data_IF_244880178164
#
_entry.id   IF_244880178164
#
_cell.length_a   1.000
_cell.length_b   1.000
_cell.length_c   1.000
_cell.angle_alpha   90.00
_cell.angle_beta   90.00
_cell.angle_gamma   90.00
#
_symmetry.space_group_name_H-M   'P 1'
#
loop_
_entity.id
_entity.type
_entity.pdbx_description
1 polymer ?
#
# COMPACT_ATOMS: atom_id res chain seq x y z
N UNK A 1 3.62 -5.44 -5.89
CA UNK A 1 3.94 -5.93 -4.86
C UNK A 1 4.57 -7.49 -5.56
N UNK A 2 3.49 -8.64 -6.08
CA UNK A 2 4.04 -9.57 -7.27
C UNK A 2 4.94 -9.19 -8.10
N UNK A 3 4.87 -8.01 -8.72
CA UNK A 3 6.48 -8.26 -9.97
C UNK A 3 7.48 -7.77 -8.81
N UNK A 4 7.36 -7.58 -7.71
CA UNK A 4 8.62 -7.10 -7.03
C UNK A 4 9.59 -8.45 -6.41
N UNK A 5 8.39 -9.55 -5.87
CA UNK A 5 8.80 -10.60 -5.35
C UNK A 5 8.79 -11.60 -5.95
N UNK A 6 8.57 -11.83 -7.62
CA UNK A 6 9.05 -12.72 -8.61
C UNK A 6 9.77 -12.20 -9.73
N UNK A 7 9.40 -11.11 -10.68
CA UNK A 7 10.05 -10.51 -11.42
C UNK A 7 11.50 -9.98 -11.28
N UNK A 8 11.49 -8.59 -9.84
CA UNK A 8 12.64 -7.72 -9.89
C UNK A 8 13.58 -8.47 -9.02
N UNK A 9 12.97 -9.35 -7.65
CA UNK A 9 13.83 -9.78 -6.58
C UNK A 9 15.10 -9.96 -6.88
N UNK A 10 15.86 -10.59 -8.00
CA UNK A 10 17.58 -10.68 -8.57
C UNK A 10 18.05 -9.02 -7.68
N UNK A 11 17.36 -8.03 -7.97
CA UNK A 11 17.88 -6.54 -7.93
C UNK A 11 17.15 -5.68 -7.14
N UNK A 12 15.29 -6.19 -6.58
CA UNK A 12 15.65 -5.35 -5.96
C UNK A 12 15.44 -5.55 -4.71
N UNK A 13 16.04 -4.83 -3.59
CA UNK A 13 15.91 -5.08 -2.60
C UNK A 13 14.68 -4.86 -1.20
N UNK A 14 14.28 -3.56 -1.46
CA UNK A 14 12.62 -3.15 -0.80
C UNK A 14 12.13 -2.87 -1.39
N UNK A 15 10.61 -2.33 -1.08
CA UNK A 15 9.48 -1.97 -2.16
C UNK A 15 8.85 -0.95 -0.57
N UNK A 16 8.10 0.19 -0.92
CA UNK A 16 7.31 0.35 -0.17
C UNK A 16 5.73 1.11 -0.85
N UNK A 17 4.73 0.89 -0.46
CA UNK A 17 3.90 1.76 -0.79
C UNK A 17 3.29 2.90 -0.45
N UNK A 18 3.48 4.02 -1.70
CA UNK A 18 3.11 5.52 -1.12
C UNK A 18 1.62 5.86 -1.69
N UNK A 19 0.73 6.67 -1.09
CA UNK A 19 0.56 6.66 0.70
C UNK A 19 -0.57 6.03 1.53
N UNK A 20 0.05 5.82 2.93
CA UNK A 20 -1.05 5.53 3.60
C UNK A 20 -2.65 5.94 3.85
N UNK A 21 -2.07 7.37 4.06
CA UNK A 21 -2.91 8.09 5.17
C UNK A 21 -3.37 9.60 4.22
N UNK A 22 -3.07 9.98 2.75
CA UNK A 22 -3.24 11.10 2.78
C UNK A 22 -4.51 11.72 2.77
N UNK A 23 -5.51 10.72 2.65
CA UNK A 23 -7.00 11.30 2.29
C UNK A 23 -7.79 11.72 4.20
N UNK A 24 -6.74 11.73 5.07
CA UNK A 24 -6.89 11.80 6.42
C UNK A 24 -6.26 13.41 6.45
N UNK A 25 -5.29 13.79 5.65
CA UNK A 25 -4.71 14.97 6.20
C UNK A 25 -4.70 15.91 5.05
N UNK A 26 -5.88 15.87 3.41
CA UNK A 26 -5.72 16.00 2.58
C UNK A 26 -7.35 16.42 2.35
N UNK A 27 -8.24 17.56 1.45
CA UNK A 27 -9.59 17.59 1.38
C UNK A 27 -9.29 16.64 -0.19
N UNK A 28 -10.74 15.92 -0.04
CA UNK A 28 -10.96 15.27 -0.90
C UNK A 28 -10.57 15.71 -2.77
N UNK A 29 -10.92 16.62 -2.84
CA UNK A 29 -10.73 17.98 -4.29
C UNK A 29 -8.73 17.87 -3.95
N UNK A 30 -8.04 17.33 -3.57
CA UNK A 30 -6.75 17.30 -3.03
C UNK A 30 -5.99 16.28 -4.52
N UNK A 31 -5.49 16.22 -5.60
CA UNK A 31 -4.95 15.29 -5.77
C UNK A 31 -4.29 13.99 -5.22
N UNK A 32 -3.57 14.43 -4.27
CA UNK A 32 -3.00 13.41 -3.43
C UNK A 32 -4.08 12.53 -2.55
N UNK A 33 -5.08 13.25 -2.42
CA UNK A 33 -6.18 12.15 -1.52
C UNK A 33 -6.38 10.35 -1.96
N UNK A 34 -6.90 10.84 -4.02
CA UNK A 34 -6.92 9.17 -3.73
C UNK A 34 -5.90 8.09 -3.88
N UNK A 35 -4.74 8.72 -3.25
CA UNK A 35 -3.11 7.82 -3.18
C UNK A 35 -3.19 7.08 -2.20
N UNK A 36 -4.27 7.46 -1.14
CA UNK A 36 -4.09 6.60 0.31
C UNK A 36 -4.63 5.29 0.45
N UNK A 37 -4.10 4.70 1.12
CA UNK A 37 -4.60 3.34 1.60
C UNK A 37 -5.96 3.29 2.76
N UNK A 38 -6.23 4.39 3.22
CA UNK A 38 -7.37 4.71 4.14
C UNK A 38 -8.44 5.62 3.93
N UNK A 39 -9.30 5.78 4.12
CA UNK A 39 -10.69 6.58 3.76
C UNK A 39 -10.32 7.91 4.83
N UNK A 40 -11.01 8.78 4.62
CA UNK A 40 -10.50 10.02 5.37
C UNK A 40 -11.19 9.81 6.97
N UNK A 41 -12.19 8.84 7.40
CA UNK A 41 -12.55 8.36 8.48
C UNK A 41 -11.93 7.13 8.84
N UNK A 42 -10.42 7.02 8.52
CA UNK A 42 -9.58 5.67 8.92
C UNK A 42 -10.32 4.47 8.30
N UNK A 43 -11.48 4.27 7.66
CA UNK A 43 -11.68 2.91 7.13
C UNK A 43 -10.71 2.65 6.36
N UNK A 44 -10.62 0.94 6.43
CA UNK A 44 -10.20 0.34 5.56
C UNK A 44 -10.34 0.71 4.11
N UNK A 45 -9.73 1.00 2.88
CA UNK A 45 -9.87 0.98 1.31
C UNK A 45 -9.60 -0.84 1.06
N UNK A 46 -10.08 -0.98 -0.13
CA UNK A 46 -9.99 -2.24 -0.54
C UNK A 46 -8.55 -2.58 -0.72
N UNK A 47 -7.38 -1.90 -1.61
CA UNK A 47 -6.13 -1.60 -1.56
C UNK A 47 -5.33 -1.93 -0.03
N UNK A 48 -5.63 -1.48 0.97
CA UNK A 48 -5.02 -1.96 1.68
C UNK A 48 -5.17 -3.27 2.71
N UNK A 49 -6.52 -3.68 2.22
CA UNK A 49 -7.08 -5.36 2.33
C UNK A 49 -6.23 -6.18 1.87
N UNK A 50 -6.03 -5.80 0.84
CA UNK A 50 -5.05 -6.28 -0.44
C UNK A 50 -3.86 -6.72 -0.01
N UNK A 51 -3.00 -5.34 0.57
CA UNK A 51 -1.96 -5.33 0.80
C UNK A 51 -1.59 -6.24 2.01
N UNK A 52 -2.53 -5.94 2.92
CA UNK A 52 -2.26 -6.76 3.82
C UNK A 52 -2.13 -8.12 3.64
N UNK A 53 -3.06 -8.55 3.22
CA UNK A 53 -3.41 -10.27 2.55
C UNK A 53 -1.95 -10.43 2.63
N UNK A 54 -1.82 -9.87 1.24
CA UNK A 54 -0.36 -10.33 -0.04
C UNK A 54 0.60 -10.26 1.00
N UNK A 55 1.46 -9.49 2.02
CA UNK A 55 2.13 -9.68 2.90
C UNK A 55 2.18 -10.26 3.95
N UNK A 56 0.78 -11.17 4.50
CA UNK A 56 0.97 -11.62 5.53
C UNK A 56 1.33 -12.90 4.94
N UNK A 57 0.82 -12.98 3.76
CA UNK A 57 1.02 -14.57 2.77
C UNK A 57 2.64 -14.94 2.41
N UNK A 58 3.16 -13.63 2.30
CA UNK A 58 4.11 -13.70 1.23
C UNK A 58 5.44 -13.28 2.14
N UNK A 59 5.11 -12.06 3.47
CA UNK A 59 6.28 -11.48 4.10
C UNK A 59 6.33 -12.45 5.65
N UNK A 60 6.94 -14.04 5.16
CA UNK A 60 7.71 -14.60 6.75
C UNK A 60 9.24 -14.25 6.31
N UNK A 61 9.73 -13.66 6.81
CA UNK A 61 10.91 -13.58 7.08
C UNK A 61 11.22 -14.46 7.99
N UNK A 62 12.28 -14.94 8.01
CA UNK A 62 12.38 -15.62 9.33
C UNK A 62 13.13 -15.24 10.24
#
# INVERSE_FOLDING_TARGET
LEMGRTTYQPWLGAMFIWNLNFSTITPPTDEKAPFSLLRADWSLRPAYKAVRDYIREHTQWP
#
